data_IF_329201294052
#
_entry.id   IF_329201294052
#
_cell.length_a   1.000
_cell.length_b   1.000
_cell.length_c   1.000
_cell.angle_alpha   90.00
_cell.angle_beta   90.00
_cell.angle_gamma   90.00
#
_symmetry.space_group_name_H-M   'P 1'
#
loop_
_entity.id
_entity.type
_entity.pdbx_description
1 polymer ?
#
# COMPACT_ATOMS: atom_id res chain seq x y z
N UNK A 1 -3.46 -10.07 -4.96
CA UNK A 1 -4.86 -9.75 -4.95
C UNK A 1 -5.14 -8.67 -4.66
N UNK A 2 -6.93 -8.72 -5.34
CA UNK A 2 -7.81 -7.78 -4.87
C UNK A 2 -8.15 -7.50 -3.51
N UNK A 3 -8.16 -6.77 -2.86
CA UNK A 3 -8.64 -6.21 -1.43
C UNK A 3 -10.32 -7.52 -1.20
N UNK A 4 -10.40 -8.27 -0.41
CA UNK A 4 -12.16 -8.73 0.39
C UNK A 4 -12.81 -8.04 0.04
N UNK A 5 -14.01 -8.40 -0.39
CA UNK A 5 -15.23 -7.25 -0.54
C UNK A 5 -16.31 -7.36 0.24
N UNK A 6 -16.94 -6.63 1.32
CA UNK A 6 -18.29 -6.61 1.92
C UNK A 6 -19.17 -5.62 1.11
N UNK A 7 -20.31 -6.71 1.13
CA UNK A 7 -21.52 -5.85 0.43
C UNK A 7 -22.77 -5.78 1.56
N UNK A 8 -22.98 -4.36 1.66
CA UNK A 8 -24.09 -3.90 2.35
C UNK A 8 -25.40 -3.91 2.00
N UNK A 9 -26.30 -4.36 2.09
CA UNK A 9 -27.48 -4.81 1.30
C UNK A 9 -28.55 -4.81 2.26
N UNK A 10 -29.81 -3.92 2.04
CA UNK A 10 -30.45 -4.02 2.78
C UNK A 10 -32.12 -2.55 1.76
N UNK A 11 -33.43 -2.76 1.79
CA UNK A 11 -33.74 -1.62 1.73
C UNK A 11 -33.73 -0.39 1.70
N UNK A 12 -34.23 0.59 0.96
CA UNK A 12 -34.16 2.29 1.45
C UNK A 12 -34.07 2.54 2.94
N UNK A 13 -33.43 3.36 3.64
CA UNK A 13 -33.76 3.92 5.02
C UNK A 13 -33.72 3.25 5.74
N UNK A 14 -33.18 2.14 5.81
CA UNK A 14 -32.78 1.35 6.87
C UNK A 14 -31.16 1.62 7.57
N UNK A 15 -30.78 2.50 7.45
CA UNK A 15 -29.44 3.03 7.09
C UNK A 15 -28.23 2.57 6.42
N UNK A 16 -28.01 2.02 5.56
CA UNK A 16 -26.56 1.60 5.21
C UNK A 16 -25.99 2.38 4.69
N UNK A 17 -26.14 3.36 4.39
CA UNK A 17 -24.81 4.05 3.94
C UNK A 17 -24.33 5.24 5.30
N UNK A 18 -25.43 4.93 6.50
CA UNK A 18 -24.65 5.16 7.57
C UNK A 18 -23.58 4.09 8.29
N UNK A 19 -24.22 2.87 8.05
CA UNK A 19 -22.70 1.82 8.72
C UNK A 19 -22.09 2.29 8.21
N UNK A 20 -22.01 2.27 6.32
CA UNK A 20 -20.65 2.30 5.52
C UNK A 20 -20.06 3.49 5.98
N UNK A 21 -20.44 4.69 6.37
CA UNK A 21 -19.69 5.84 6.45
C UNK A 21 -19.31 5.06 7.94
N UNK A 22 -19.73 4.72 8.74
CA UNK A 22 -18.80 4.54 10.08
C UNK A 22 -18.34 3.21 9.68
N UNK A 23 -17.58 2.31 8.67
CA UNK A 23 -17.05 1.29 8.58
C UNK A 23 -15.76 2.06 8.21
N UNK A 24 -15.76 2.79 7.41
CA UNK A 24 -15.00 3.66 6.30
C UNK A 24 -14.82 4.71 6.88
N UNK A 25 -15.29 5.25 7.74
CA UNK A 25 -14.50 6.62 8.27
C UNK A 25 -13.63 6.32 9.69
N UNK A 26 -13.06 5.07 10.09
CA UNK A 26 -12.56 4.63 11.56
C UNK A 26 -11.52 5.68 11.40
N UNK A 27 -10.19 5.98 9.94
CA UNK A 27 -9.39 6.81 9.99
C UNK A 27 -9.62 8.37 10.39
N UNK A 28 -9.35 9.14 11.53
CA UNK A 28 -9.96 10.48 11.45
C UNK A 28 -9.60 11.09 9.93
N UNK A 29 -9.99 12.52 9.54
CA UNK A 29 -9.87 13.08 8.82
C UNK A 29 -8.80 13.64 8.47
N UNK A 30 -7.53 13.24 7.53
CA UNK A 30 -7.05 14.26 6.85
C UNK A 30 -7.19 13.63 5.16
N UNK A 31 -8.24 14.26 4.15
CA UNK A 31 -8.76 14.64 2.76
C UNK A 31 -8.47 15.62 2.54
N UNK A 32 -7.19 16.42 1.97
CA UNK A 32 -7.85 17.19 0.85
C UNK A 32 -8.23 16.86 -0.30
N UNK A 33 -9.49 17.77 -0.34
CA UNK A 33 -10.08 17.54 -1.43
C UNK A 33 -9.23 17.74 -2.38
N UNK A 34 -8.31 17.19 -3.19
CA UNK A 34 -8.56 17.13 -4.77
C UNK A 34 -9.70 17.14 -5.95
N UNK A 35 -10.00 18.26 -6.40
CA UNK A 35 -11.36 17.77 -7.03
C UNK A 35 -10.59 17.16 -8.58
N UNK A 36 -10.70 15.82 -8.82
CA UNK A 36 -10.05 14.92 -10.02
C UNK A 36 -10.11 13.39 -10.14
N UNK A 37 -10.98 12.85 -9.53
CA UNK A 37 -10.60 11.50 -9.45
C UNK A 37 -12.00 10.86 -10.04
N UNK A 38 -11.87 10.38 -11.65
CA UNK A 38 -13.21 10.15 -12.12
C UNK A 38 -13.19 8.65 -11.77
N UNK A 39 -14.85 8.32 -11.06
CA UNK A 39 -15.77 7.65 -11.60
C UNK A 39 -16.18 6.13 -10.72
N UNK A 40 -15.70 5.69 -9.46
CA UNK A 40 -15.70 4.42 -9.10
C UNK A 40 -16.21 5.31 -7.25
N UNK A 41 -17.91 5.99 -7.00
CA UNK A 41 -17.85 6.09 -5.85
C UNK A 41 -18.83 4.77 -5.21
N UNK A 42 -19.09 3.98 -5.67
CA UNK A 42 -19.65 2.38 -4.73
C UNK A 42 -18.56 1.86 -3.78
N UNK A 43 -17.39 1.71 -3.87
CA UNK A 43 -16.67 0.94 -3.23
C UNK A 43 -15.56 2.00 -1.87
N UNK A 44 -15.60 1.98 -1.05
CA UNK A 44 -15.24 2.65 0.33
C UNK A 44 -14.12 1.56 0.62
N UNK A 45 -12.63 1.98 1.46
CA UNK A 45 -11.94 1.21 2.12
C UNK A 45 -12.40 1.15 3.65
N UNK A 46 -12.39 -0.24 3.73
CA UNK A 46 -12.74 -0.67 5.71
C UNK A 46 -11.31 -0.80 5.70
N UNK A 47 -11.33 -0.52 7.94
CA UNK A 47 -10.46 -1.32 7.93
C UNK A 47 -11.05 -1.75 9.73
N UNK A 48 -10.83 -2.73 9.84
CA UNK A 48 -11.30 -3.24 11.13
C UNK A 48 -10.01 -4.53 11.80
N UNK A 49 -9.84 -4.24 13.20
CA UNK A 49 -8.56 -5.00 14.01
C UNK A 49 -7.65 -5.14 12.81
N UNK A 50 -6.84 -5.78 12.33
CA UNK A 50 -5.77 -6.13 11.70
C UNK A 50 -5.65 -6.33 9.92
N UNK A 51 -7.24 -6.18 9.28
CA UNK A 51 -8.04 -6.73 8.43
C UNK A 51 -8.44 -5.70 7.40
N UNK A 52 -7.84 -5.40 6.17
CA UNK A 52 -8.08 -3.68 5.10
C UNK A 52 -8.94 -5.29 4.12
N UNK A 53 -10.44 -4.04 4.02
CA UNK A 53 -11.54 -4.69 3.12
C UNK A 53 -11.79 -3.55 2.14
N UNK A 54 -12.97 -3.92 1.37
CA UNK A 54 -13.89 -2.91 0.39
C UNK A 54 -14.93 -3.51 1.14
N UNK A 55 -16.02 -1.93 1.06
CA UNK A 55 -17.15 -1.83 1.25
C UNK A 55 -17.60 -1.54 -0.04
N UNK A 56 -19.29 -2.39 -0.44
CA UNK A 56 -19.84 -1.95 -1.68
C UNK A 56 -21.34 -1.68 -0.88
N UNK A 57 -21.73 -0.05 -1.27
CA UNK A 57 -23.15 -0.17 -0.68
C UNK A 57 -23.93 -0.11 -2.30
N UNK A 58 -24.87 -0.97 -2.35
CA UNK A 58 -25.37 -1.30 -2.79
C UNK A 58 -27.04 -0.32 -3.24
N UNK A 59 -27.04 0.51 -2.51
CA UNK A 59 -28.09 1.62 -2.30
C UNK A 59 -27.41 2.76 -2.83
N UNK A 60 -26.29 2.92 -3.23
CA UNK A 60 -25.79 4.26 -3.69
C UNK A 60 -25.60 4.30 -5.20
N UNK A 61 -25.96 2.82 -6.15
CA UNK A 61 -26.87 3.22 -7.03
C UNK A 61 -27.78 2.71 -7.67
N UNK A 62 -28.52 3.25 -7.18
CA UNK A 62 -29.66 3.81 -7.52
C UNK A 62 -30.30 4.94 -6.98
N UNK A 63 -30.85 6.12 -7.08
CA UNK A 63 -31.34 7.13 -7.26
C UNK A 63 -33.05 7.14 -8.15
N UNK A 64 -34.33 7.36 -6.95
CA UNK A 64 -35.50 7.58 -7.72
C UNK A 64 -36.03 6.00 -8.10
N UNK A 65 -36.74 5.44 -7.16
CA UNK A 65 -38.51 6.01 -7.62
C UNK A 65 -39.17 4.77 -6.33
N UNK A 66 -39.75 5.22 -5.55
CA UNK A 66 -40.83 4.43 -4.87
C UNK A 66 -41.97 3.38 -5.57
N UNK A 67 -41.12 2.38 -6.01
CA UNK A 67 -42.38 1.16 -6.84
C UNK A 67 -41.38 -0.69 -6.39
N UNK A 68 -42.81 -1.43 -6.13
CA UNK A 68 -41.97 -2.59 -6.50
C UNK A 68 -40.24 -3.00 -6.98
N UNK A 69 -39.57 -3.45 -5.99
CA UNK A 69 -38.23 -4.14 -6.11
C UNK A 69 -37.54 -4.71 -7.17
N UNK A 70 -37.35 -3.54 -7.99
CA UNK A 70 -36.83 -3.46 -9.85
C UNK A 70 -35.79 -4.31 -10.17
N UNK A 71 -36.10 -5.60 -11.06
CA UNK A 71 -35.00 -6.45 -11.52
C UNK A 71 -33.43 -5.41 -11.55
N UNK A 72 -33.72 -4.49 -11.45
CA UNK A 72 -32.09 -3.60 -11.62
C UNK A 72 -31.32 -3.72 -10.40
N UNK A 73 -32.32 -3.74 -9.24
CA UNK A 73 -31.61 -3.75 -8.10
C UNK A 73 -31.25 -5.63 -7.33
N UNK A 74 -31.64 -6.42 -8.41
CA UNK A 74 -31.19 -7.77 -8.57
C UNK A 74 -30.06 -8.24 -9.02
N UNK A 75 -30.00 -7.49 -9.97
CA UNK A 75 -28.80 -7.23 -10.61
C UNK A 75 -27.37 -6.96 -10.54
N UNK A 76 -27.73 -5.55 -9.59
CA UNK A 76 -26.51 -5.10 -8.80
C UNK A 76 -26.38 -5.79 -7.67
N UNK A 77 -27.31 -6.42 -7.09
CA UNK A 77 -26.87 -7.16 -5.79
C UNK A 77 -26.13 -8.32 -5.77
N UNK A 78 -26.61 -9.15 -6.84
CA UNK A 78 -25.97 -10.72 -7.80
C UNK A 78 -24.73 -9.85 -8.35
N UNK A 79 -24.05 -8.37 -8.83
CA UNK A 79 -22.58 -8.19 -9.53
C UNK A 79 -21.81 -8.02 -7.94
N UNK A 80 -22.42 -7.42 -7.12
CA UNK A 80 -21.79 -7.21 -6.01
C UNK A 80 -21.85 -8.18 -5.11
N UNK A 81 -22.70 -9.50 -5.09
CA UNK A 81 -22.35 -10.78 -4.34
C UNK A 81 -21.67 -11.85 -4.96
N UNK A 82 -21.63 -11.66 -5.89
CA UNK A 82 -20.60 -12.33 -6.91
C UNK A 82 -19.33 -12.05 -6.42
N UNK A 83 -18.49 -10.87 -5.86
CA UNK A 83 -17.91 -10.51 -5.84
C UNK A 83 -16.86 -10.33 -4.30
N UNK A 84 -18.26 -10.36 -3.32
CA UNK A 84 -18.12 -10.32 -1.67
C UNK A 84 -17.69 -11.57 -1.38
N UNK A 85 -16.84 -11.33 -0.24
CA UNK A 85 -16.75 -12.95 0.76
C UNK A 85 -17.73 -12.71 1.52
N UNK A 86 -18.34 -11.33 1.59
CA UNK A 86 -19.68 -11.57 2.98
C UNK A 86 -20.59 -10.51 2.76
N UNK A 87 -22.20 -10.54 2.96
CA UNK A 87 -22.82 -9.79 2.61
C UNK A 87 -23.58 -9.32 3.87
N UNK A 88 -23.59 -8.44 4.41
CA UNK A 88 -24.33 -7.61 5.61
C UNK A 88 -25.68 -7.51 5.08
N UNK A 89 -26.88 -7.34 5.28
CA UNK A 89 -28.13 -7.65 5.26
C UNK A 89 -28.55 -6.74 6.64
N UNK A 90 -28.44 -5.22 6.34
CA UNK A 90 -29.71 -4.33 7.24
C UNK A 90 -30.33 -3.86 7.06
N UNK A 91 -31.51 -4.34 8.66
CA UNK A 91 -33.29 -4.52 8.61
C UNK A 91 -33.10 -3.43 9.45
N UNK A 92 -34.41 -2.93 10.13
CA UNK A 92 -34.92 -1.87 10.96
C UNK A 92 -35.53 -2.09 11.75
N UNK A 93 -34.88 -2.20 13.08
CA UNK A 93 -35.58 -2.55 14.14
C UNK A 93 -36.39 -2.36 14.77
N UNK A 94 -36.92 -0.80 14.24
CA UNK A 94 -37.63 0.09 14.94
C UNK A 94 -38.87 -0.28 14.30
N UNK A 95 -38.58 -0.27 12.85
CA UNK A 95 -40.07 -1.11 11.80
C UNK A 95 -40.57 -2.21 12.07
N UNK A 96 -39.70 -3.09 12.18
CA UNK A 96 -39.82 -4.68 12.20
C UNK A 96 -39.73 -5.26 10.87
N UNK A 97 -40.09 -6.53 10.76
CA UNK A 97 -39.67 -7.25 9.50
C UNK A 97 -40.93 -6.52 7.88
N UNK A 98 -40.41 -5.98 6.91
CA UNK A 98 -41.34 -5.84 6.12
C UNK A 98 -41.11 -6.94 4.79
N UNK A 99 -42.12 -7.11 3.80
CA UNK A 99 -42.36 -7.63 2.81
C UNK A 99 -41.02 -7.57 1.84
N UNK A 100 -40.39 -6.39 2.07
CA UNK A 100 -39.33 -6.59 1.20
C UNK A 100 -37.84 -6.66 1.79
N UNK A 101 -37.74 -7.04 3.05
CA UNK A 101 -36.60 -7.69 4.11
C UNK A 101 -36.95 -9.49 3.65
N UNK A 102 -38.23 -9.39 3.59
CA UNK A 102 -38.40 -11.12 3.29
C UNK A 102 -38.28 -11.39 1.88
N UNK A 103 -38.53 -10.19 1.02
CA UNK A 103 -38.18 -10.81 -0.44
C UNK A 103 -36.45 -10.78 -0.51
N UNK A 104 -35.64 -10.44 0.39
CA UNK A 104 -34.35 -9.86 -0.05
C UNK A 104 -33.84 -11.07 0.56
N UNK A 105 -34.41 -11.67 1.84
CA UNK A 105 -33.89 -13.01 2.29
C UNK A 105 -34.10 -14.14 1.94
N UNK A 106 -34.96 -14.35 0.88
CA UNK A 106 -35.63 -15.04 -0.30
C UNK A 106 -33.92 -15.36 -1.42
N UNK A 107 -34.26 -14.20 -1.83
CA UNK A 107 -33.22 -13.80 -2.62
C UNK A 107 -31.89 -14.47 -2.28
N UNK A 108 -31.15 -14.09 -0.86
CA UNK A 108 -30.08 -14.19 -0.67
C UNK A 108 -29.49 -15.72 -0.23
N UNK A 109 -30.93 -16.33 0.22
CA UNK A 109 -31.22 -17.94 0.92
C UNK A 109 -30.55 -18.61 -0.37
N UNK A 110 -30.85 -18.75 -1.84
CA UNK A 110 -30.76 -19.10 -3.07
C UNK A 110 -29.43 -19.34 -3.24
N UNK A 111 -28.16 -18.48 -2.84
CA UNK A 111 -27.01 -17.38 -2.88
C UNK A 111 -25.98 -18.39 -2.36
N UNK A 112 -24.40 -18.54 -3.40
CA UNK A 112 -23.42 -18.99 -2.11
C UNK A 112 -22.96 -18.16 -1.59
N UNK A 113 -23.40 -16.67 -1.68
CA UNK A 113 -22.18 -16.17 -0.78
C UNK A 113 -22.89 -15.89 0.74
N UNK A 114 -21.78 -15.85 1.96
CA UNK A 114 -22.26 -15.68 3.23
C UNK A 114 -23.19 -14.70 3.68
N UNK A 115 -23.96 -14.69 4.60
CA UNK A 115 -24.65 -13.62 4.95
C UNK A 115 -24.81 -13.43 6.42
N UNK A 116 -24.75 -12.40 7.11
CA UNK A 116 -24.72 -11.80 8.34
C UNK A 116 -26.00 -10.70 8.52
N UNK A 117 -27.09 -10.69 9.19
CA UNK A 117 -28.43 -10.15 9.43
C UNK A 117 -27.83 -9.27 10.23
N UNK A 118 -27.93 -7.91 10.14
CA UNK A 118 -27.53 -6.53 11.02
C UNK A 118 -29.00 -5.65 11.48
N UNK A 119 -29.29 -5.93 12.81
CA UNK A 119 -30.71 -5.53 13.12
C UNK A 119 -30.40 -3.80 13.53
N UNK A 120 -30.82 -2.61 12.64
CA UNK A 120 -29.96 -1.15 12.64
C UNK A 120 -31.17 -0.45 14.17
N UNK A 121 -30.65 0.45 13.82
CA UNK A 121 -31.57 1.58 14.82
C UNK A 121 -32.08 0.63 16.44
N UNK A 122 -31.49 0.07 16.82
CA UNK A 122 -31.34 -0.56 18.22
C UNK A 122 -30.39 0.34 19.39
N UNK A 123 -31.14 1.40 19.56
CA UNK A 123 -30.31 2.30 20.43
C UNK A 123 -29.79 1.91 22.01
N UNK A 124 -30.36 0.91 22.48
CA UNK A 124 -30.55 0.18 23.44
C UNK A 124 -30.13 -1.08 23.35
N UNK A 125 -28.84 -1.26 24.21
CA UNK A 125 -28.37 -2.64 24.40
C UNK A 125 -29.57 -3.50 24.40
N UNK A 126 -29.85 -3.66 25.99
CA UNK A 126 -31.52 -4.06 26.27
C UNK A 126 -32.49 -4.81 25.79
N UNK A 127 -33.10 -3.13 25.25
CA UNK A 127 -34.01 -3.50 23.72
C UNK A 127 -33.75 -3.70 22.60
N UNK A 128 -32.56 -3.70 22.14
CA UNK A 128 -32.07 -4.12 20.66
C UNK A 128 -31.97 -5.76 20.31
N UNK A 129 -31.83 -6.63 21.39
CA UNK A 129 -31.76 -7.86 21.84
C UNK A 129 -32.83 -8.03 21.71
N UNK A 130 -33.87 -7.69 22.19
CA UNK A 130 -35.63 -8.29 22.10
C UNK A 130 -35.87 -8.08 20.80
N UNK A 131 -35.55 -6.90 20.40
CA UNK A 131 -35.99 -5.99 19.38
C UNK A 131 -35.40 -6.77 18.28
N UNK A 132 -34.00 -7.27 18.04
CA UNK A 132 -33.47 -8.18 17.05
C UNK A 132 -34.10 -9.77 16.82
N UNK A 133 -34.54 -10.03 18.13
CA UNK A 133 -35.38 -11.74 18.18
C UNK A 133 -36.35 -11.97 17.14
N UNK A 134 -36.87 -11.29 16.52
CA UNK A 134 -38.45 -11.43 15.46
C UNK A 134 -36.90 -11.41 13.97
N UNK A 135 -36.30 -11.11 14.01
CA UNK A 135 -35.86 -11.04 12.85
C UNK A 135 -35.30 -12.30 12.26
N UNK A 136 -34.98 -13.14 13.40
CA UNK A 136 -34.48 -15.29 13.05
C UNK A 136 -35.51 -15.87 11.79
N UNK A 137 -37.00 -15.06 12.29
CA UNK A 137 -37.60 -15.55 11.53
C UNK A 137 -37.18 -15.30 9.59
N UNK A 138 -36.46 -14.37 9.69
CA UNK A 138 -36.07 -13.95 8.05
C UNK A 138 -34.86 -15.61 7.70
N UNK A 139 -34.30 -16.03 8.35
CA UNK A 139 -33.63 -17.28 8.20
C UNK A 139 -32.27 -17.62 7.54
N UNK A 140 -31.74 -16.22 7.66
CA UNK A 140 -30.40 -16.12 7.50
C UNK A 140 -29.31 -15.87 8.62
N UNK A 141 -29.84 -16.40 9.83
CA UNK A 141 -28.50 -16.49 10.76
C UNK A 141 -28.79 -15.93 12.28
N UNK A 142 -28.25 -15.61 12.77
CA UNK A 142 -27.90 -15.07 13.91
C UNK A 142 -27.93 -13.50 13.53
N UNK A 143 -29.36 -12.37 14.18
CA UNK A 143 -29.58 -11.13 13.69
C UNK A 143 -28.59 -11.27 15.01
N UNK A 144 -27.29 -9.59 14.84
CA UNK A 144 -26.68 -8.61 15.51
C UNK A 144 -27.80 -7.22 15.95
N UNK A 145 -28.00 -6.87 16.52
CA UNK A 145 -28.64 -5.32 17.02
C UNK A 145 -27.42 -4.52 16.94
N UNK A 146 -27.29 -3.34 16.14
CA UNK A 146 -26.83 -2.20 16.36
C UNK A 146 -27.43 -0.86 16.02
N UNK A 147 -26.55 0.05 16.31
CA UNK A 147 -26.75 1.15 15.97
C UNK A 147 -25.57 1.69 15.26
N UNK A 148 -26.24 2.14 13.85
CA UNK A 148 -24.88 2.73 12.91
C UNK A 148 -24.75 4.43 13.12
N UNK A 149 -25.89 4.87 13.98
CA UNK A 149 -25.32 6.56 14.29
C UNK A 149 -24.72 6.24 15.70
N UNK A 150 -24.73 5.64 16.46
CA UNK A 150 -24.03 5.89 18.09
C UNK A 150 -23.16 4.57 17.66
N UNK A 151 -22.89 3.54 16.97
CA UNK A 151 -22.04 2.72 17.16
C UNK A 151 -22.09 1.45 18.46
N UNK A 152 -22.93 1.41 18.93
CA UNK A 152 -23.20 0.50 19.38
C UNK A 152 -23.75 -1.00 18.70
N UNK A 153 -22.92 -1.98 19.09
CA UNK A 153 -23.23 -3.75 18.56
C UNK A 153 -22.51 -3.81 16.85
N UNK A 154 -21.31 -2.53 16.43
CA UNK A 154 -21.16 -2.18 14.99
C UNK A 154 -19.37 -3.58 15.39
N UNK A 155 -19.10 -3.14 16.48
CA UNK A 155 -17.80 -4.15 16.64
C UNK A 155 -18.01 -5.68 16.55
N UNK A 156 -18.86 -5.63 17.18
CA UNK A 156 -19.21 -7.65 17.28
C UNK A 156 -19.70 -7.84 15.85
N UNK A 157 -20.38 -7.56 15.09
CA UNK A 157 -20.49 -7.62 13.39
C UNK A 157 -19.73 -7.83 12.77
N UNK A 158 -18.53 -6.57 13.03
CA UNK A 158 -17.08 -6.67 12.31
C UNK A 158 -16.24 -7.64 12.10
N UNK A 159 -15.91 -7.99 13.93
CA UNK A 159 -15.78 -9.50 14.34
C UNK A 159 -15.95 -10.91 13.76
N UNK A 160 -17.22 -11.01 13.51
CA UNK A 160 -17.81 -11.71 12.75
C UNK A 160 -17.73 -11.52 11.25
N UNK A 161 -17.78 -10.42 10.63
CA UNK A 161 -17.53 -10.30 9.45
C UNK A 161 -16.19 -10.70 8.89
N UNK A 162 -14.98 -10.57 9.87
CA UNK A 162 -13.53 -10.88 9.57
C UNK A 162 -13.70 -12.60 9.39
N UNK A 163 -14.26 -13.24 10.11
CA UNK A 163 -14.42 -15.05 10.19
C UNK A 163 -14.87 -15.16 8.77
N UNK A 164 -15.48 -14.37 7.62
CA UNK A 164 -16.11 -14.77 6.70
C UNK A 164 -14.84 -14.27 5.26
N UNK A 165 -14.27 -13.29 5.45
CA UNK A 165 -12.94 -13.11 4.88
C UNK A 165 -12.18 -14.29 4.62
N UNK A 166 -11.70 -14.50 3.64
CA UNK A 166 -10.25 -15.29 3.64
C UNK A 166 -8.70 -15.26 4.30
N UNK A 167 -8.76 -16.12 5.04
CA UNK A 167 -7.70 -16.59 6.75
C UNK A 167 -6.43 -15.08 5.13
N UNK A 168 -6.08 -14.16 6.71
CA UNK A 168 -4.74 -13.28 6.38
C UNK A 168 -3.99 -13.57 5.79
N UNK A 169 -3.48 -14.77 5.95
CA UNK A 169 -2.51 -15.96 5.42
C UNK A 169 -2.75 -17.64 5.17
N UNK A 170 -2.87 -17.71 3.89
CA UNK A 170 -2.71 -18.33 3.41
C UNK A 170 -2.58 -17.91 1.71
N UNK A 171 -1.43 -17.03 1.53
CA UNK A 171 -0.73 -16.41 0.42
C UNK A 171 -0.03 -17.95 0.12
N UNK A 172 -0.56 -18.72 -0.65
CA UNK A 172 0.13 -20.02 -1.57
C UNK A 172 0.73 -19.41 -2.61
N UNK A 173 1.45 -19.65 -2.49
CA UNK A 173 3.04 -19.41 -3.56
C UNK A 173 2.65 -19.26 -4.88
N UNK A 174 1.97 -18.85 -5.87
CA UNK A 174 2.59 -17.86 -6.88
C UNK A 174 2.94 -16.78 -6.02
N UNK A 175 4.34 -16.49 -5.79
CA UNK A 175 4.99 -15.15 -6.10
C UNK A 175 4.93 -14.19 -6.86
N UNK A 176 4.01 -13.30 -6.71
CA UNK A 176 3.61 -12.52 -7.71
C UNK A 176 4.59 -11.76 -8.39
N UNK A 177 4.90 -11.79 -9.56
CA UNK A 177 6.51 -11.24 -10.29
C UNK A 177 6.38 -9.85 -9.89
N UNK A 178 7.58 -9.85 -9.12
CA UNK A 178 8.42 -8.32 -8.69
C UNK A 178 8.09 -7.42 -9.93
N UNK A 179 7.97 -6.45 -9.58
CA UNK A 179 7.50 -5.47 -10.48
C UNK A 179 9.01 -4.28 -10.81
N UNK A 180 10.14 -4.82 -11.71
CA UNK A 180 11.19 -3.52 -11.53
C UNK A 180 11.09 -2.68 -13.11
N UNK A 181 11.05 -1.97 -12.75
CA UNK A 181 11.28 -0.72 -13.80
C UNK A 181 12.84 -0.39 -13.85
N UNK A 182 13.13 -0.50 -15.53
CA UNK A 182 14.39 0.21 -15.65
C UNK A 182 14.57 1.66 -16.32
N UNK A 183 14.78 2.73 -15.48
CA UNK A 183 14.75 3.92 -15.74
C UNK A 183 15.78 4.91 -15.77
N UNK A 184 15.64 5.95 -15.98
CA UNK A 184 16.99 7.05 -16.73
C UNK A 184 16.78 7.65 -18.07
N UNK A 185 17.57 8.69 -18.23
CA UNK A 185 17.24 9.68 -19.00
C UNK A 185 17.94 8.84 -21.02
N UNK A 186 17.51 9.06 -21.96
CA UNK A 186 18.05 8.63 -23.27
C UNK A 186 19.51 8.25 -23.14
N UNK A 187 20.27 7.00 -24.32
CA UNK A 187 20.86 6.79 -24.11
C UNK A 187 21.72 6.10 -23.24
N UNK A 188 21.87 6.50 -21.93
CA UNK A 188 22.15 5.96 -20.51
C UNK A 188 22.17 4.59 -20.49
N UNK A 189 22.37 3.89 -21.81
CA UNK A 189 22.21 2.22 -22.06
C UNK A 189 21.23 1.33 -21.49
N UNK A 190 20.07 1.52 -20.97
CA UNK A 190 18.96 0.95 -20.48
C UNK A 190 18.37 -0.69 -21.68
N UNK A 191 18.39 -0.03 -23.07
CA UNK A 191 18.11 -0.69 -24.07
C UNK A 191 19.21 -2.16 -24.24
N UNK A 192 20.05 -1.71 -24.01
CA UNK A 192 21.42 -2.78 -24.21
C UNK A 192 21.56 -3.77 -22.71
N UNK A 193 21.05 -3.17 -21.52
CA UNK A 193 21.36 -3.58 -19.98
C UNK A 193 19.95 -4.59 -20.50
N UNK A 194 18.46 -4.22 -21.13
CA UNK A 194 17.50 -5.09 -20.88
C UNK A 194 18.02 -6.31 -21.89
N UNK A 195 18.69 -6.15 -23.13
CA UNK A 195 19.16 -7.41 -24.06
C UNK A 195 20.31 -8.15 -23.25
N UNK A 196 21.18 -7.52 -22.66
CA UNK A 196 21.73 -8.29 -21.78
C UNK A 196 20.99 -9.00 -20.60
N UNK A 197 20.39 -8.78 -20.22
CA UNK A 197 19.23 -9.11 -19.12
C UNK A 197 18.24 -10.55 -19.78
N UNK A 198 17.88 -9.87 -21.20
CA UNK A 198 17.24 -11.29 -22.14
C UNK A 198 18.23 -12.50 -22.59
N UNK A 199 19.62 -11.58 -22.79
CA UNK A 199 19.94 -12.53 -23.76
C UNK A 199 20.74 -13.58 -22.99
N UNK A 200 21.17 -13.39 -21.52
CA UNK A 200 21.56 -14.54 -20.94
C UNK A 200 20.93 -15.69 -20.76
N UNK A 201 21.82 -16.85 -21.05
CA UNK A 201 20.56 -18.73 -20.67
C UNK A 201 19.93 -18.83 -19.93
N UNK A 202 20.00 -18.55 -18.37
CA UNK A 202 19.44 -18.09 -17.36
C UNK A 202 18.13 -17.67 -17.63
N UNK A 203 17.75 -16.39 -18.63
CA UNK A 203 16.62 -15.73 -18.66
C UNK A 203 15.45 -16.59 -19.45
N UNK A 204 14.66 -16.82 -18.55
CA UNK A 204 13.51 -17.93 -19.08
C UNK A 204 12.48 -16.45 -19.50
N UNK A 205 12.11 -16.59 -21.22
CA UNK A 205 11.35 -15.07 -21.47
C UNK A 205 9.82 -16.09 -21.22
N UNK A 206 8.99 -15.64 -20.33
CA UNK A 206 7.40 -16.24 -20.77
C UNK A 206 6.33 -14.90 -21.94
N UNK A 207 6.20 -15.91 -23.06
CA UNK A 207 5.18 -15.13 -24.47
C UNK A 207 3.78 -14.93 -23.68
N UNK A 208 3.44 -15.06 -22.80
CA UNK A 208 2.11 -14.60 -22.77
C UNK A 208 2.03 -12.93 -22.96
N UNK A 209 1.10 -13.22 -23.66
CA UNK A 209 0.43 -11.61 -24.17
C UNK A 209 -0.43 -11.62 -23.74
N UNK A 210 -0.63 -10.72 -22.42
CA UNK A 210 -2.16 -10.26 -22.02
C UNK A 210 -2.23 -9.19 -22.94
N UNK A 211 -3.90 -9.42 -22.94
CA UNK A 211 -4.36 -8.36 -23.89
C UNK A 211 -4.93 -6.72 -23.41
N UNK A 212 -4.69 -6.13 -24.35
CA UNK A 212 -5.43 -4.68 -24.61
C UNK A 212 -4.99 -3.79 -23.72
N UNK A 213 -4.34 -2.68 -24.59
CA UNK A 213 -4.51 -1.28 -24.40
C UNK A 213 -3.63 -0.57 -23.27
N UNK A 214 -2.08 -1.15 -23.00
CA UNK A 214 -1.36 -0.58 -23.09
C UNK A 214 -0.10 -1.07 -22.28
N UNK A 215 1.11 -0.93 -22.75
CA UNK A 215 2.83 -1.23 -22.61
C UNK A 215 2.50 -3.18 -22.43
N UNK A 216 3.57 -3.07 -22.98
CA UNK A 216 4.32 -4.43 -23.30
C UNK A 216 5.02 -4.90 -22.37
N UNK A 217 4.98 -5.13 -21.28
CA UNK A 217 5.71 -5.78 -20.12
C UNK A 217 6.42 -7.34 -20.18
N UNK A 218 8.12 -7.41 -20.24
CA UNK A 218 8.54 -8.08 -20.36
C UNK A 218 8.61 -9.20 -18.58
N UNK A 219 8.20 -10.73 -18.93
CA UNK A 219 8.31 -11.77 -18.23
C UNK A 219 9.33 -12.60 -18.40
N UNK A 220 10.36 -12.37 -17.18
CA UNK A 220 11.63 -13.02 -16.39
C UNK A 220 11.57 -13.83 -15.45
N UNK A 221 12.08 -14.93 -15.64
CA UNK A 221 12.71 -15.67 -14.24
C UNK A 221 13.97 -15.92 -14.65
N UNK A 222 14.44 -15.21 -13.20
CA UNK A 222 16.00 -14.77 -12.00
C UNK A 222 16.23 -15.23 -11.02
N UNK A 223 16.92 -16.46 -10.68
CA UNK A 223 16.97 -16.54 -9.20
C UNK A 223 15.81 -17.82 -8.21
N UNK A 224 15.33 -18.04 -9.20
CA UNK A 224 13.78 -19.06 -8.60
C UNK A 224 12.82 -17.43 -8.66
N UNK A 225 12.88 -16.66 -8.81
CA UNK A 225 11.91 -15.86 -8.85
C UNK A 225 11.34 -15.10 -10.29
N UNK A 226 9.79 -14.70 -9.89
CA UNK A 226 9.64 -14.45 -11.24
C UNK A 226 9.02 -12.78 -11.03
N UNK A 227 9.81 -12.30 -12.54
CA UNK A 227 9.91 -10.91 -12.31
C UNK A 227 9.05 -10.37 -13.92
N UNK A 228 8.86 -9.23 -13.69
CA UNK A 228 7.69 -8.53 -14.70
C UNK A 228 8.67 -6.92 -15.03
N UNK A 229 9.59 -7.08 -15.94
CA UNK A 229 10.13 -5.98 -16.59
C UNK A 229 8.76 -4.83 -17.02
N UNK A 230 8.71 -4.37 -16.50
CA UNK A 230 7.27 -3.11 -16.59
C UNK A 230 7.90 -2.10 -17.70
N UNK A 231 6.99 -1.87 -18.73
CA UNK A 231 6.92 -0.48 -19.91
C UNK A 231 8.75 -1.07 -20.71
N UNK A 232 8.53 -2.21 -20.76
CA UNK A 232 9.97 -2.21 -21.77
C UNK A 232 9.58 -2.27 -23.46
N UNK A 233 8.23 -1.83 -23.68
CA UNK A 233 8.12 -1.20 -25.12
C UNK A 233 8.81 -0.13 -25.30
N UNK A 234 9.22 1.01 -24.65
CA UNK A 234 9.61 2.43 -24.44
C UNK A 234 11.26 1.92 -24.99
N UNK A 235 11.68 1.00 -24.29
CA UNK A 235 12.93 1.15 -24.67
C UNK A 235 13.38 0.26 -25.45
N UNK A 236 12.47 -1.10 -26.25
CA UNK A 236 12.78 -1.53 -27.61
C UNK A 236 12.77 -0.60 -28.79
N UNK A 237 11.29 0.20 -29.13
CA UNK A 237 11.12 1.07 -29.96
C UNK A 237 11.97 1.91 -30.43
N UNK A 238 12.72 2.30 -29.14
CA UNK A 238 14.03 3.34 -29.49
C UNK A 238 15.41 3.56 -30.30
N UNK A 239 15.02 1.92 -31.16
CA UNK A 239 16.26 1.10 -31.64
C UNK A 239 15.82 2.19 -33.48
N UNK A 240 14.39 2.17 -33.57
CA UNK A 240 14.11 2.57 -34.71
C UNK A 240 13.53 3.91 -35.68
N UNK A 241 13.50 4.86 -34.82
CA UNK A 241 12.94 5.92 -35.57
C UNK A 241 13.68 7.34 -34.40
N UNK A 242 14.19 8.16 -36.13
CA UNK A 242 14.79 9.26 -35.64
C UNK A 242 13.55 10.23 -35.71
N UNK A 243 13.12 11.07 -34.84
CA UNK A 243 12.78 12.69 -34.29
C UNK A 243 12.14 12.67 -32.70
N UNK A 244 12.18 14.37 -32.35
CA UNK A 244 11.51 14.25 -31.12
C UNK A 244 9.59 14.27 -30.95
N UNK A 245 9.41 14.38 -30.03
CA UNK A 245 9.94 15.22 -28.36
C UNK A 245 10.12 14.38 -27.63
N UNK A 246 11.64 14.76 -27.00
CA UNK A 246 12.25 13.79 -25.50
C UNK A 246 10.90 14.37 -24.03
N UNK A 247 9.99 14.59 -24.61
CA UNK A 247 8.74 15.22 -23.60
C UNK A 247 8.01 13.97 -23.16
N UNK A 248 7.98 13.01 -24.08
CA UNK A 248 6.97 11.72 -23.81
C UNK A 248 7.75 10.71 -22.83
N UNK A 249 9.00 11.17 -22.87
CA UNK A 249 9.92 9.96 -21.93
C UNK A 249 9.95 10.10 -20.55
N UNK A 250 9.84 11.17 -19.63
CA UNK A 250 9.44 11.42 -18.65
C UNK A 250 8.23 10.95 -17.91
N UNK A 251 7.46 11.25 -18.60
CA UNK A 251 5.86 10.89 -18.20
C UNK A 251 5.63 9.20 -18.15
N UNK A 252 6.32 9.11 -19.15
CA UNK A 252 6.12 7.35 -19.77
C UNK A 252 7.32 6.64 -17.83
N UNK A 253 8.46 7.22 -17.94
CA UNK A 253 9.47 6.73 -16.64
C UNK A 253 8.18 7.05 -15.14
N UNK A 254 7.50 7.96 -15.08
CA UNK A 254 6.89 8.22 -13.98
C UNK A 254 5.82 7.00 -14.12
N UNK A 255 4.88 6.71 -14.91
CA UNK A 255 4.41 5.77 -15.17
C UNK A 255 5.20 4.45 -14.77
N UNK A 256 6.14 4.30 -14.90
CA UNK A 256 6.77 2.99 -14.72
C UNK A 256 7.49 2.84 -13.06
N UNK A 257 7.77 3.88 -12.77
CA UNK A 257 8.46 3.93 -11.43
C UNK A 257 6.89 3.65 -10.72
N UNK A 258 5.60 4.74 -10.82
CA UNK A 258 4.31 4.05 -9.95
C UNK A 258 3.98 2.58 -10.11
N UNK A 259 3.95 1.63 -11.20
CA UNK A 259 3.82 0.55 -11.53
C UNK A 259 5.05 -0.72 -10.83
N UNK A 260 5.93 0.05 -10.32
CA UNK A 260 7.10 -0.95 -9.47
C UNK A 260 7.45 -1.29 -8.40
N UNK A 261 7.92 -2.07 -7.76
CA UNK A 261 7.89 -2.90 -6.90
C UNK A 261 9.77 -1.72 -6.45
N UNK A 262 10.94 -2.29 -7.31
CA UNK A 262 11.31 -1.92 -7.91
C UNK A 262 11.94 -0.63 -8.76
N UNK A 263 12.71 0.40 -8.97
CA UNK A 263 13.54 0.73 -10.17
C UNK A 263 14.79 0.43 -9.80
N UNK A 264 15.07 0.43 -11.22
CA UNK A 264 16.54 0.14 -11.40
C UNK A 264 17.17 1.97 -12.12
N UNK A 265 17.73 2.56 -11.61
CA UNK A 265 17.51 4.11 -12.04
C UNK A 265 19.49 4.15 -12.55
N UNK A 266 19.29 4.22 -14.03
CA UNK A 266 20.55 3.80 -15.03
C UNK A 266 21.22 5.15 -15.16
N UNK A 267 22.57 5.16 -14.72
CA UNK A 267 23.02 6.46 -14.80
C UNK A 267 24.94 5.91 -15.86
N UNK A 268 24.59 7.10 -16.69
CA UNK A 268 25.76 6.99 -17.31
C UNK A 268 26.93 7.19 -16.59
N UNK A 269 28.19 6.40 -16.87
CA UNK A 269 29.32 6.48 -16.09
C UNK A 269 30.27 7.72 -16.72
N UNK A 270 30.10 7.70 -18.00
CA UNK A 270 30.65 9.33 -18.38
C UNK A 270 30.08 10.48 -18.40
N UNK A 271 28.37 10.80 -18.70
CA UNK A 271 28.38 11.83 -18.10
C UNK A 271 28.01 12.31 -17.26
N UNK A 272 27.85 10.95 -16.02
CA UNK A 272 27.45 11.72 -14.24
C UNK A 272 25.90 11.81 -14.11
N UNK A 273 25.74 12.11 -13.26
CA UNK A 273 24.16 12.97 -13.14
C UNK A 273 24.03 14.04 -13.61
N UNK A 274 22.62 14.09 -14.22
CA UNK A 274 22.50 15.28 -14.50
C UNK A 274 21.12 15.82 -14.26
N UNK A 275 20.76 16.39 -14.62
CA UNK A 275 19.11 17.39 -13.69
C UNK A 275 18.08 16.96 -14.00
N UNK A 276 17.85 15.78 -15.00
CA UNK A 276 17.21 14.60 -15.66
C UNK A 276 17.13 13.50 -14.66
N UNK A 277 17.95 13.03 -14.15
CA UNK A 277 18.15 12.58 -13.55
C UNK A 277 17.72 12.29 -11.85
N UNK A 278 18.52 13.75 -11.32
CA UNK A 278 17.58 13.92 -10.26
C UNK A 278 16.32 13.87 -9.89
N UNK A 279 15.64 14.58 -11.05
CA UNK A 279 14.24 14.74 -11.36
C UNK A 279 13.39 13.33 -11.25
N UNK A 280 14.36 12.10 -11.79
CA UNK A 280 13.55 11.05 -11.78
C UNK A 280 14.18 10.07 -10.59
N UNK A 281 15.02 10.36 -9.76
CA UNK A 281 15.58 10.08 -8.50
C UNK A 281 14.09 10.59 -7.31
N UNK A 282 14.19 11.87 -7.53
CA UNK A 282 13.02 12.57 -6.96
C UNK A 282 12.09 11.83 -6.68
N UNK A 283 11.50 11.23 -7.91
CA UNK A 283 9.70 10.89 -8.04
C UNK A 283 9.87 9.76 -7.34
N UNK A 284 11.04 8.54 -7.50
CA UNK A 284 11.71 7.16 -6.58
C UNK A 284 11.30 7.14 -5.59
N UNK A 285 11.95 8.58 -4.73
CA UNK A 285 11.25 8.70 -3.39
C UNK A 285 10.09 9.13 -3.03
N UNK A 286 9.83 9.90 -3.69
CA UNK A 286 8.44 10.37 -3.73
C UNK A 286 7.01 9.75 -3.14
N UNK A 287 7.29 8.54 -4.47
CA UNK A 287 6.27 7.43 -4.85
C UNK A 287 6.63 6.22 -3.66
N UNK A 288 7.64 6.73 -3.28
CA UNK A 288 8.24 5.41 -1.97
C UNK A 288 8.75 4.19 -2.55
N UNK A 289 9.38 4.30 -3.80
CA UNK A 289 9.84 2.64 -4.54
C UNK A 289 10.76 2.65 -4.34
N UNK A 290 11.30 1.28 -3.98
CA UNK A 290 12.32 0.41 -3.58
C UNK A 290 13.33 0.62 -5.00
N UNK A 291 14.80 1.35 -4.33
CA UNK A 291 15.47 1.51 -5.83
C UNK A 291 16.81 0.95 -6.00
N UNK A 292 18.22 0.35 -6.82
CA UNK A 292 18.92 0.34 -6.98
C UNK A 292 19.70 1.50 -8.00
N UNK A 293 20.79 2.06 -8.02
CA UNK A 293 21.61 3.31 -8.64
C UNK A 293 22.96 1.89 -9.76
N UNK A 294 22.29 2.13 -10.92
CA UNK A 294 23.14 1.42 -11.88
C UNK A 294 24.01 2.38 -12.55
N UNK A 295 25.24 2.31 -12.43
CA UNK A 295 26.20 3.30 -12.75
C UNK A 295 26.80 2.20 -14.08
N UNK A 296 25.87 2.83 -15.44
CA UNK A 296 26.73 1.56 -16.98
C UNK A 296 27.63 2.34 -17.52
N UNK A 297 27.76 1.74 -18.75
CA UNK A 297 29.23 2.17 -19.28
C UNK A 297 30.16 2.21 -18.91
N UNK A 298 30.49 1.46 -17.48
CA UNK A 298 31.79 1.53 -16.99
C UNK A 298 33.04 1.33 -17.81
N UNK A 299 32.56 0.29 -18.95
CA UNK A 299 34.05 -0.30 -19.21
C UNK A 299 34.44 1.05 -20.30
N UNK A 300 33.78 1.87 -20.55
CA UNK A 300 34.27 3.09 -21.05
C UNK A 300 35.22 3.79 -20.53
N UNK A 301 35.00 3.96 -18.60
CA UNK A 301 35.97 4.84 -18.54
C UNK A 301 37.36 4.15 -17.58
N UNK A 302 38.76 5.38 -17.77
CA UNK A 302 39.82 5.00 -17.54
C UNK A 302 39.71 4.89 -16.44
N UNK A 303 40.84 3.79 -15.84
CA UNK A 303 40.40 3.47 -14.05
C UNK A 303 41.47 3.45 -13.86
N UNK A 304 41.73 4.04 -12.11
CA UNK A 304 43.12 3.79 -11.39
C UNK A 304 42.69 3.04 -9.74
N UNK A 305 42.87 3.14 -9.29
CA UNK A 305 42.97 2.00 -7.85
C UNK A 305 41.47 3.34 -6.74
N UNK A 306 41.15 4.57 -7.55
CA UNK A 306 40.73 5.62 -6.49
C UNK A 306 39.79 5.93 -7.36
N UNK A 307 39.43 5.53 -8.56
CA UNK A 307 38.26 6.01 -9.51
C UNK A 307 37.00 5.98 -8.74
N UNK A 308 36.84 4.49 -9.15
CA UNK A 308 35.37 4.00 -8.30
C UNK A 308 34.94 4.66 -7.00
N UNK A 309 35.72 4.81 -6.40
CA UNK A 309 35.59 5.40 -4.93
C UNK A 309 34.94 6.94 -5.04
N UNK A 310 36.32 7.41 -5.63
CA UNK A 310 35.98 8.67 -6.01
C UNK A 310 34.63 9.20 -6.90
N UNK A 311 34.36 8.80 -7.90
CA UNK A 311 32.78 8.75 -8.84
C UNK A 311 31.99 8.33 -7.95
N UNK A 312 31.96 7.03 -7.19
CA UNK A 312 30.84 6.80 -6.15
C UNK A 312 30.49 8.03 -5.29
N UNK A 313 31.69 8.97 -4.52
CA UNK A 313 30.99 9.76 -4.05
C UNK A 313 31.00 11.04 -4.26
N UNK A 314 31.21 11.33 -5.80
CA UNK A 314 30.78 12.38 -6.55
C UNK A 314 28.95 12.25 -7.22
N UNK A 315 28.40 11.11 -7.03
CA UNK A 315 27.48 10.68 -8.00
C UNK A 315 26.52 11.10 -6.56
N UNK A 316 26.64 10.31 -5.26
CA UNK A 316 25.63 10.09 -3.77
C UNK A 316 25.47 11.62 -4.00
N UNK A 317 26.78 12.67 -4.14
CA UNK A 317 26.86 14.22 -3.72
C UNK A 317 25.54 14.74 -4.26
N UNK A 318 25.24 14.05 -5.31
CA UNK A 318 24.28 14.27 -6.34
C UNK A 318 22.62 14.07 -6.20
N UNK A 319 23.33 12.72 -6.39
CA UNK A 319 21.66 11.42 -5.76
C UNK A 319 21.37 11.17 -4.29
N UNK A 320 21.42 12.47 -3.55
CA UNK A 320 21.23 12.97 -2.12
C UNK A 320 19.77 12.37 -1.65
N UNK A 321 18.75 12.08 -2.37
CA UNK A 321 18.09 11.61 -2.00
C UNK A 321 17.57 9.62 -2.20
N UNK A 322 18.64 9.46 -3.05
CA UNK A 322 18.82 8.30 -3.06
C UNK A 322 20.00 7.39 -2.27
N UNK A 323 20.31 8.50 -1.26
CA UNK A 323 21.66 7.69 -0.33
C UNK A 323 21.57 6.12 0.08
N UNK A 324 20.34 5.66 0.39
CA UNK A 324 19.85 4.76 0.69
C UNK A 324 19.78 3.70 -0.54
N UNK A 325 20.29 3.58 -1.31
CA UNK A 325 20.23 2.83 -2.60
C UNK A 325 21.53 2.32 -2.76
N UNK A 326 21.86 1.11 -2.75
CA UNK A 326 23.34 0.38 -3.25
C UNK A 326 22.98 1.10 -4.57
N UNK A 327 24.29 1.54 -4.69
CA UNK A 327 25.15 1.87 -6.08
C UNK A 327 25.89 0.74 -6.68
N UNK A 328 25.31 0.24 -8.30
CA UNK A 328 26.63 -0.95 -8.53
C UNK A 328 26.86 -0.37 -10.25
N UNK A 329 28.41 -0.73 -10.60
CA UNK A 329 28.85 0.23 -11.54
C UNK A 329 28.68 -1.57 -12.83
N UNK A 330 28.35 -0.98 -13.44
CA UNK A 330 28.53 -2.57 -14.20
C UNK A 330 28.44 -1.52 -16.01
N UNK A 331 28.92 -3.01 -16.82
CA UNK A 331 28.85 -2.71 -18.69
C UNK A 331 28.04 -3.77 -18.77
N UNK A 332 26.70 -3.32 -19.34
CA UNK A 332 25.52 -3.49 -20.71
C UNK A 332 26.37 -3.86 -21.88
N UNK A 333 27.63 -3.77 -22.70
CA UNK A 333 28.63 -3.94 -23.34
C UNK A 333 29.26 -5.44 -23.06
N UNK A 334 29.62 -5.44 -21.90
CA UNK A 334 30.47 -6.57 -21.84
C UNK A 334 29.89 -7.53 -20.91
N UNK A 335 28.48 -7.07 -20.72
CA UNK A 335 27.91 -8.00 -19.30
C UNK A 335 28.21 -8.11 -18.06
N UNK A 336 29.39 -7.11 -18.03
CA UNK A 336 29.85 -6.99 -16.50
C UNK A 336 28.78 -6.42 -15.31
N UNK A 337 28.95 -7.36 -14.14
CA UNK A 337 27.47 -7.30 -13.11
C UNK A 337 26.10 -6.60 -13.69
N UNK A 338 26.11 -7.36 -14.75
CA UNK A 338 24.28 -7.14 -15.14
C UNK A 338 23.83 -8.24 -14.10
N UNK A 339 23.78 -9.57 -13.34
CA UNK A 339 23.77 -10.48 -12.79
C UNK A 339 23.18 -9.86 -11.68
N UNK A 340 24.21 -9.35 -10.94
CA UNK A 340 23.89 -8.58 -10.12
C UNK A 340 22.94 -7.29 -9.28
N UNK A 341 22.39 -7.14 -10.37
CA UNK A 341 21.45 -6.11 -10.52
C UNK A 341 19.90 -7.05 -10.03
N UNK A 342 19.98 -8.14 -10.34
CA UNK A 342 18.45 -9.08 -9.70
C UNK A 342 18.72 -9.11 -7.90
N UNK A 343 19.72 -9.44 -7.54
CA UNK A 343 20.33 -10.00 -6.14
C UNK A 343 20.08 -8.50 -5.78
N UNK A 344 20.58 -7.68 -5.96
CA UNK A 344 20.64 -6.12 -5.34
C UNK A 344 18.94 -5.83 -5.03
N UNK A 345 18.01 -6.40 -6.24
CA UNK A 345 16.73 -5.90 -6.31
C UNK A 345 15.97 -6.54 -5.35
N UNK A 346 15.88 -7.72 -5.00
CA UNK A 346 15.32 -8.73 -4.72
C UNK A 346 15.72 -8.35 -3.80
N UNK A 347 16.80 -7.97 -2.42
CA UNK A 347 17.51 -7.67 -0.99
C UNK A 347 16.52 -6.23 -0.96
N UNK A 348 16.50 -5.46 -1.98
CA UNK A 348 16.16 -3.99 -1.98
C UNK A 348 14.45 -4.19 -1.79
N UNK A 349 13.68 -5.28 -2.48
CA UNK A 349 11.96 -5.35 -2.43
C UNK A 349 11.86 -6.00 -0.82
N UNK A 350 12.66 -7.27 -0.58
CA UNK A 350 12.38 -7.84 1.18
C UNK A 350 12.67 -6.76 1.45
N UNK A 351 13.70 -5.65 1.83
CA UNK A 351 13.58 -5.01 3.07
C UNK A 351 12.18 -4.02 2.71
N UNK A 352 12.07 -3.19 1.59
CA UNK A 352 10.97 -3.07 0.93
C UNK A 352 9.38 -3.59 1.47
N UNK A 353 9.44 -4.47 1.47
CA UNK A 353 8.14 -5.26 2.08
C UNK A 353 7.95 -5.71 3.81
N UNK A 354 9.37 -5.18 4.16
CA UNK A 354 9.49 -5.86 5.61
C UNK A 354 9.15 -5.53 6.65
N UNK A 355 8.22 -5.98 7.59
CA UNK A 355 7.47 -5.67 8.82
C UNK A 355 8.08 -5.58 10.29
N UNK A 356 8.31 -4.77 11.00
CA UNK A 356 9.29 -4.71 12.04
C UNK A 356 7.61 -4.83 13.42
N UNK A 357 8.43 -5.45 14.03
CA UNK A 357 7.05 -5.68 15.66
C UNK A 357 7.83 -4.22 16.19
N UNK A 358 6.83 -3.58 16.89
CA UNK A 358 6.50 -2.38 17.84
C UNK A 358 7.64 -2.62 18.61
N UNK A 359 7.77 -3.51 19.50
CA UNK A 359 9.23 -3.89 20.45
C UNK A 359 10.26 -3.53 19.89
N UNK A 360 10.35 -4.19 19.03
CA UNK A 360 11.71 -4.32 18.27
C UNK A 360 11.87 -2.66 17.60
N UNK A 361 11.26 -2.33 17.30
CA UNK A 361 11.28 -0.70 16.46
C UNK A 361 11.48 0.74 18.16
N UNK A 362 11.04 -0.22 19.26
CA UNK A 362 10.92 0.69 20.18
C UNK A 362 12.94 0.52 21.07
N UNK A 363 13.34 -0.95 20.72
CA UNK A 363 14.57 -1.21 21.12
C UNK A 363 15.28 -0.06 20.42
N UNK A 364 15.42 -0.40 19.53
CA UNK A 364 16.25 0.41 18.80
C UNK A 364 16.05 2.54 18.65
N UNK A 365 15.04 2.81 18.95
CA UNK A 365 14.21 4.29 19.46
C UNK A 365 15.10 4.32 21.00
N UNK A 366 15.12 2.64 21.47
CA UNK A 366 15.84 3.15 23.15
C UNK A 366 17.55 3.41 23.36
N UNK A 367 17.92 3.16 22.29
CA UNK A 367 19.23 2.85 22.38
C UNK A 367 19.70 4.20 21.31
N UNK A 368 18.65 4.62 20.65
CA UNK A 368 19.20 6.12 19.76
C UNK A 368 19.27 7.05 21.06
N UNK A 369 18.07 6.97 21.65
CA UNK A 369 17.79 8.13 23.06
C UNK A 369 19.13 8.52 23.97
N UNK A 370 19.75 7.17 24.03
CA UNK A 370 20.57 7.25 24.65
C UNK A 370 22.06 7.52 24.32
N UNK A 371 22.21 7.67 22.89
CA UNK A 371 23.12 8.18 22.50
C UNK A 371 23.39 9.74 22.41
N UNK A 372 21.90 10.51 22.05
CA UNK A 372 21.26 11.51 21.68
C UNK A 372 20.10 11.75 22.28
N UNK A 373 19.95 12.83 23.05
CA UNK A 373 18.51 13.44 23.80
C UNK A 373 17.61 13.76 22.45
N UNK A 374 16.18 13.79 22.98
CA UNK A 374 15.61 15.03 22.06
C UNK A 374 16.30 16.16 22.37
N UNK A 375 15.83 17.30 21.76
CA UNK A 375 15.96 18.70 21.27
C UNK A 375 15.19 19.53 22.55
N UNK A 376 15.97 20.24 22.89
CA UNK A 376 15.56 21.43 23.74
C UNK A 376 15.32 23.02 23.11
N UNK A 377 14.01 23.93 23.59
CA UNK A 377 14.19 24.88 23.22
C UNK A 377 15.24 25.54 24.07
N UNK A 378 14.93 27.08 23.47
CA UNK A 378 15.68 28.03 24.67
C UNK A 378 15.18 28.32 25.54
N UNK A 379 13.69 28.03 26.05
CA UNK A 379 13.02 28.44 26.92
C UNK A 379 12.99 26.91 27.85
N UNK A 380 13.61 26.30 27.75
CA UNK A 380 14.19 24.56 28.42
C UNK A 380 12.97 23.42 28.21
N UNK A 381 11.90 24.29 27.18
CA UNK A 381 11.13 22.80 26.63
C UNK A 381 11.97 21.90 25.94
N UNK A 382 11.85 20.76 26.38
CA UNK A 382 12.43 19.34 26.56
C UNK A 382 11.19 18.51 25.38
N UNK A 383 11.86 18.22 23.83
CA UNK A 383 11.20 17.12 23.28
C UNK A 383 11.27 15.54 24.32
N UNK A 384 10.06 15.05 24.33
CA UNK A 384 10.05 13.90 24.65
C UNK A 384 9.23 13.06 24.15
N UNK A 385 10.20 11.70 23.30
CA UNK A 385 9.54 10.58 22.45
C UNK A 385 9.06 9.61 23.42
N UNK A 386 8.07 8.81 22.92
CA UNK A 386 7.15 7.96 23.89
C UNK A 386 7.52 6.77 23.22
N UNK A 387 7.00 6.14 22.32
CA UNK A 387 7.32 5.10 21.58
C UNK A 387 7.47 5.63 20.12
N UNK A 388 7.37 4.58 19.25
CA UNK A 388 7.66 4.59 17.60
C UNK A 388 6.66 2.80 17.42
N UNK A 389 5.98 3.19 16.01
CA UNK A 389 5.59 2.16 15.70
C UNK A 389 5.22 1.99 13.92
N UNK A 390 5.84 0.65 13.26
CA UNK A 390 5.49 0.89 11.95
C UNK A 390 3.87 1.02 11.66
N UNK A 391 3.95 1.24 10.31
CA UNK A 391 2.12 1.77 10.33
C UNK A 391 2.25 1.32 8.98
N UNK A 392 2.96 1.20 8.27
CA UNK A 392 2.77 0.62 6.78
C UNK A 392 4.39 -0.19 6.54
N UNK A 393 4.60 -1.09 5.18
CA UNK A 393 5.47 -1.69 5.28
C UNK A 393 6.20 -1.43 3.55
N UNK A 394 5.19 -0.28 2.45
CA UNK A 394 5.29 -0.36 1.26
C UNK A 394 5.46 1.26 1.28
N UNK A 395 6.28 2.07 0.96
CA UNK A 395 7.56 1.81 2.08
C UNK A 395 7.13 1.84 3.28
N UNK A 396 8.54 1.36 4.22
CA UNK A 396 8.82 1.27 5.83
C UNK A 396 8.42 2.92 6.34
N UNK A 397 7.65 2.75 6.68
CA UNK A 397 6.48 3.62 7.65
C UNK A 397 6.85 3.94 8.91
N UNK A 398 7.11 4.64 10.24
CA UNK A 398 6.90 4.73 10.90
C UNK A 398 6.30 6.19 11.27
N UNK A 399 5.44 6.00 12.68
CA UNK A 399 4.92 7.11 13.46
C UNK A 399 5.49 6.96 14.85
N UNK A 400 6.44 7.75 15.23
CA UNK A 400 6.96 8.38 16.34
C UNK A 400 6.15 9.03 17.22
N UNK A 401 5.26 8.63 18.80
CA UNK A 401 4.94 9.27 19.58
C UNK A 401 5.81 9.96 20.08
N UNK A 402 5.37 11.26 20.33
CA UNK A 402 5.97 12.39 20.74
C UNK A 402 5.68 13.69 21.68
N UNK A 403 5.78 14.35 22.56
CA UNK A 403 4.85 15.48 23.22
C UNK A 403 4.25 16.68 22.43
N UNK A 404 5.24 16.96 21.96
CA UNK A 404 5.21 18.00 20.66
C UNK A 404 5.84 18.12 19.69
N UNK A 405 5.44 17.49 18.59
CA UNK A 405 5.98 17.28 17.16
C UNK A 405 6.95 18.50 16.48
N UNK A 406 6.78 19.79 17.03
CA UNK A 406 7.69 20.74 16.78
C UNK A 406 8.85 20.83 17.23
N UNK A 407 9.01 20.44 18.29
CA UNK A 407 10.37 20.33 18.81
C UNK A 407 11.36 19.31 18.22
N UNK A 408 10.94 18.52 17.22
CA UNK A 408 11.81 17.64 16.23
C UNK A 408 11.90 17.93 14.80
N UNK A 409 12.57 18.98 14.97
CA UNK A 409 12.88 19.38 13.25
C UNK A 409 14.15 18.30 12.68
N UNK A 410 14.15 18.71 11.12
CA UNK A 410 14.55 17.78 10.44
C UNK A 410 16.28 16.95 10.60
N UNK A 411 16.94 18.19 11.75
CA UNK A 411 18.12 17.10 12.14
C UNK A 411 17.92 16.37 13.38
N UNK A 412 17.11 16.12 13.86
CA UNK A 412 17.33 14.89 14.65
C UNK A 412 15.46 14.35 14.05
N UNK A 413 15.25 14.20 13.16
CA UNK A 413 14.47 13.35 12.37
C UNK A 413 15.42 12.44 11.63
N UNK A 414 16.47 13.10 11.09
CA UNK A 414 17.64 12.19 9.77
C UNK A 414 18.36 11.28 11.05
N UNK A 415 18.71 11.93 12.49
CA UNK A 415 19.29 11.34 12.94
C UNK A 415 18.52 9.81 13.34
N UNK A 416 17.20 10.05 13.83
CA UNK A 416 16.63 9.02 13.67
C UNK A 416 16.12 8.03 13.31
N UNK A 417 16.01 8.58 11.50
CA UNK A 417 15.86 7.75 10.11
C UNK A 417 17.35 6.75 10.32
N UNK A 418 18.18 7.07 10.41
CA UNK A 418 20.02 7.03 10.50
C UNK A 418 19.59 5.57 11.37
N UNK A 419 19.29 6.00 12.65
CA UNK A 419 19.47 5.08 13.70
C UNK A 419 18.67 4.13 13.50
N UNK A 420 17.43 4.15 13.02
CA UNK A 420 16.62 3.20 12.37
C UNK A 420 17.12 2.45 11.40
N UNK A 421 17.79 2.71 10.53
CA UNK A 421 18.53 2.21 9.26
C UNK A 421 19.36 1.12 9.57
N UNK A 422 20.80 1.93 10.27
CA UNK A 422 21.45 0.76 11.11
C UNK A 422 21.26 0.12 12.18
N UNK A 423 20.31 0.00 12.89
CA UNK A 423 19.75 -0.89 13.88
C UNK A 423 18.94 -2.19 13.26
N UNK A 424 17.52 -1.53 12.00
CA UNK A 424 16.88 -2.02 11.48
C UNK A 424 17.10 -3.07 10.16
N UNK A 425 18.00 -2.00 9.62
CA UNK A 425 18.24 -2.09 8.24
C UNK A 425 17.74 -1.05 6.93
N UNK A 426 16.61 -1.57 6.31
CA UNK A 426 15.75 -1.04 5.23
C UNK A 426 17.01 -0.23 3.94
N UNK A 427 18.03 -0.91 3.58
CA UNK A 427 18.82 -0.70 2.83
C UNK A 427 18.13 -1.15 1.11
N UNK A 428 18.31 0.02 0.10
CA UNK A 428 17.50 -0.23 -1.02
C UNK A 428 15.94 0.72 -0.79
N UNK A 429 15.44 0.81 0.13
CA UNK A 429 13.98 1.85 0.16
C UNK A 429 14.40 2.76 1.10
N UNK A 430 13.29 3.83 0.42
CA UNK A 430 13.09 5.15 1.61
C UNK A 430 12.40 4.67 3.05
N UNK A 431 12.64 4.88 3.70
CA UNK A 431 11.83 5.31 5.25
C UNK A 431 11.39 6.62 5.22
N UNK A 432 9.83 6.65 5.32
CA UNK A 432 9.15 7.96 6.28
C UNK A 432 8.89 7.67 7.39
N UNK A 433 9.20 8.59 8.28
CA UNK A 433 9.33 9.25 9.44
C UNK A 433 7.97 10.10 9.60
N UNK A 434 7.36 10.08 10.71
CA UNK A 434 6.01 10.73 11.23
C UNK A 434 6.14 10.97 12.54
N UNK A 435 6.20 12.44 13.05
CA UNK A 435 6.02 12.98 14.26
C UNK A 435 4.19 13.11 14.60
N UNK A 436 4.27 12.31 16.10
CA UNK A 436 2.32 12.19 16.14
C UNK A 436 2.53 12.83 17.31
N UNK A 437 1.77 13.95 17.50
CA UNK A 437 1.88 14.62 19.24
C UNK A 437 0.79 13.87 19.92
N UNK A 438 1.08 13.80 21.09
CA UNK A 438 0.52 12.48 21.99
C UNK A 438 0.62 13.57 23.56
N UNK A 439 -0.06 13.32 24.45
CA UNK A 439 -0.17 13.40 25.70
C UNK A 439 0.13 12.38 26.67
N UNK A 440 0.56 12.95 27.15
CA UNK A 440 2.00 11.83 28.40
C UNK A 440 0.85 10.35 29.04
N UNK A 441 -0.42 11.15 29.36
CA UNK A 441 -1.32 10.06 30.21
C UNK A 441 -1.61 8.96 29.31
N UNK A 442 -1.80 9.41 28.03
CA UNK A 442 -2.49 8.50 26.78
C UNK A 442 -1.48 7.57 26.11
N UNK A 443 0.02 8.44 26.04
CA UNK A 443 1.16 7.49 25.41
C UNK A 443 1.50 6.49 26.84
N UNK A 444 1.49 6.42 28.12
CA UNK A 444 1.44 5.63 29.23
C UNK A 444 0.74 4.92 28.91
N UNK A 445 -0.69 4.50 28.82
CA UNK A 445 -1.75 3.56 28.79
C UNK A 445 -1.50 2.96 27.73
N UNK A 446 -1.23 3.13 26.57
CA UNK A 446 -1.15 2.35 25.14
C UNK A 446 0.23 2.05 25.08
N UNK A 447 1.29 2.23 25.70
CA UNK A 447 2.14 1.02 26.13
C UNK A 447 1.81 -0.10 27.20
N UNK A 448 0.74 -0.06 28.14
CA UNK A 448 0.74 -0.83 28.97
C UNK A 448 -0.28 -2.12 28.19
N UNK A 449 -1.05 -1.49 27.52
CA UNK A 449 -2.07 -1.92 26.61
C UNK A 449 -1.18 -3.10 25.25
N UNK A 450 0.05 -2.51 25.27
CA UNK A 450 0.42 -3.04 24.07
C UNK A 450 1.36 -4.23 24.23
N UNK A 451 1.85 -4.53 25.99
CA UNK A 451 2.58 -5.13 26.81
C UNK A 451 1.58 -6.08 27.46
N UNK A 452 0.42 -5.66 27.51
CA UNK A 452 -0.28 -7.27 28.04
C UNK A 452 -0.62 -7.67 26.66
N UNK A 453 -0.86 -7.68 25.40
CA UNK A 453 -0.84 -8.48 24.52
C UNK A 453 0.36 -9.35 24.09
N UNK A 454 1.51 -9.37 24.07
CA UNK A 454 2.51 -9.89 23.97
C UNK A 454 3.20 -11.12 24.95
N UNK A 455 2.42 -11.04 26.53
CA UNK A 455 2.62 -12.20 27.01
C UNK A 455 1.33 -12.68 27.24
#
# INVERSE_FOLDING_TARGET
>A
MARPVVAIIGRPNVGKSTLVNRLCRSREAIVHDQPGVTRDRTYQDGFWGDREFKVVDTGGLVFDDDSEFLPEIREQAGLALEEASVAVVIVDGQQGITAADESIAEFLRSRPCPTLLAVNKCESPEQGLAMAAEFWSLGLGEPYPISAIHGAGTGDLLDQVLTFLPPKDQEGDEEEPIQLAIIGRPNVGKSSLLNSICGEPRAIVSPIRGTTRDTIDTSIVRENRSWRLVDTAGIRRRRSVNYGPEFFGINRSFKAIDRSDVCVLVIDALDGVTEQDQRLAGRIEEDGRACVVVVNKWDAVEKDSHTMTATEKELRAKLYFLDWAPMLFTSALTGQRVESIFALAALAVEQHRRRVSTSVVNEVLKEALSWRSPPTTRGGRQGRLYYGTQVSSRPPSFTLFVNDPKLFGDTYRRYVERQIREGLGFDGTPVKLFWRGKQQRDAERDIARQQNRQG
#
